data_IF_936600728563
#
_entry.id   IF_936600728563
#
_cell.length_a   1.000
_cell.length_b   1.000
_cell.length_c   1.000
_cell.angle_alpha   90.00
_cell.angle_beta   90.00
_cell.angle_gamma   90.00
#
_symmetry.space_group_name_H-M   'P 1'
#
loop_
_entity.id
_entity.type
_entity.pdbx_description
1 polymer ?
#
# COMPACT_ATOMS: atom_id res chain seq x y z
N UNK A 1 9.54 30.95 -27.64
CA UNK A 1 8.71 31.56 -26.40
C UNK A 1 10.38 30.81 -25.60
N UNK A 2 10.52 31.52 -24.77
CA UNK A 2 11.81 30.73 -23.35
C UNK A 2 11.03 30.01 -23.14
N UNK A 3 12.13 29.33 -21.94
CA UNK A 3 12.15 28.20 -21.05
C UNK A 3 10.79 28.43 -20.15
N UNK A 4 10.78 29.44 -19.86
CA UNK A 4 9.55 29.65 -18.25
C UNK A 4 8.18 30.05 -19.08
N UNK A 5 8.48 30.42 -20.01
CA UNK A 5 6.81 30.54 -20.96
C UNK A 5 6.29 29.02 -21.09
N UNK A 6 7.29 28.06 -22.02
CA UNK A 6 7.09 27.19 -22.16
C UNK A 6 6.69 26.04 -20.99
N UNK A 7 6.84 26.63 -19.90
CA UNK A 7 6.81 25.49 -18.42
C UNK A 7 5.23 26.01 -18.00
N UNK A 8 5.19 27.46 -18.09
CA UNK A 8 3.90 28.12 -17.57
C UNK A 8 3.19 27.42 -18.69
N UNK A 9 2.98 26.92 -20.19
CA UNK A 9 1.97 26.63 -20.61
C UNK A 9 2.00 25.23 -20.32
N UNK A 10 2.80 24.31 -20.19
CA UNK A 10 2.75 23.08 -19.81
C UNK A 10 1.65 23.25 -18.17
N UNK A 11 2.11 23.87 -17.46
CA UNK A 11 1.17 24.23 -16.04
C UNK A 11 -0.09 24.16 -16.32
N UNK A 12 -0.76 25.20 -17.56
CA UNK A 12 -1.82 25.43 -17.52
C UNK A 12 -2.63 24.48 -18.24
N UNK A 13 -2.35 23.19 -18.95
CA UNK A 13 -2.50 21.85 -19.70
C UNK A 13 -2.97 21.07 -18.58
N UNK A 14 -2.83 21.02 -17.61
CA UNK A 14 -3.15 20.16 -16.13
C UNK A 14 -3.62 20.44 -15.57
N UNK A 15 -4.65 20.74 -15.03
CA UNK A 15 -6.09 21.30 -14.02
C UNK A 15 -5.71 20.57 -12.58
N UNK A 16 -5.94 19.78 -13.33
CA UNK A 16 -6.06 18.11 -12.35
C UNK A 16 -6.24 17.05 -12.50
N UNK A 17 -5.21 16.00 -11.58
CA UNK A 17 -5.31 14.80 -11.82
C UNK A 17 -6.20 13.72 -11.00
N UNK A 18 -6.61 12.91 -11.62
CA UNK A 18 -7.92 11.82 -10.43
C UNK A 18 -6.77 10.43 -10.29
N UNK A 19 -7.42 9.83 -9.39
CA UNK A 19 -6.38 8.51 -8.84
C UNK A 19 -6.73 7.10 -10.23
N UNK A 20 -6.11 6.60 -10.59
CA UNK A 20 -6.89 5.39 -11.45
C UNK A 20 -5.71 4.34 -11.02
N UNK A 21 -4.66 3.96 -10.40
CA UNK A 21 -3.69 3.31 -10.39
C UNK A 21 -4.57 2.66 -9.05
N UNK A 22 -4.83 1.21 -8.89
CA UNK A 22 -5.08 0.33 -7.80
C UNK A 22 -3.52 -0.20 -7.61
N UNK A 23 -3.28 -0.24 -6.66
CA UNK A 23 -1.86 -1.36 -5.36
C UNK A 23 -2.47 -2.17 -4.77
N UNK A 24 -2.10 -3.10 -3.83
CA UNK A 24 -2.79 -3.77 -3.65
C UNK A 24 -3.77 -3.16 -1.80
N UNK A 25 -3.08 -2.30 -1.76
CA UNK A 25 -3.43 -1.52 -0.40
C UNK A 25 -3.62 -0.13 -0.40
N UNK A 26 -3.56 0.64 -1.70
CA UNK A 26 -3.47 2.15 -1.89
C UNK A 26 -3.91 2.29 -3.26
N UNK A 27 -4.67 3.60 -3.66
CA UNK A 27 -5.03 4.06 -4.39
C UNK A 27 -4.17 5.33 -4.49
N UNK A 28 -3.42 5.38 -5.71
CA UNK A 28 -2.46 6.98 -6.07
C UNK A 28 -2.44 7.19 -7.39
N UNK A 29 -2.26 8.64 -7.70
CA UNK A 29 -1.70 8.70 -9.42
C UNK A 29 -0.35 7.89 -9.80
N UNK A 30 -0.41 7.18 -10.93
CA UNK A 30 0.78 6.47 -11.01
C UNK A 30 1.43 7.25 -12.13
N UNK A 31 2.62 7.10 -11.89
CA UNK A 31 4.33 7.89 -12.57
C UNK A 31 3.61 8.04 -13.74
N UNK A 32 3.04 6.84 -14.38
CA UNK A 32 3.11 7.16 -15.97
C UNK A 32 1.97 7.65 -16.19
N UNK A 33 0.74 8.05 -15.24
CA UNK A 33 -0.63 9.08 -15.34
C UNK A 33 0.18 10.73 -15.24
N UNK A 34 0.84 10.64 -14.07
CA UNK A 34 1.59 12.28 -13.98
C UNK A 34 2.48 12.50 -15.34
N UNK A 35 2.93 11.72 -15.81
CA UNK A 35 4.08 11.61 -17.32
C UNK A 35 3.23 11.54 -18.06
N UNK A 36 2.36 11.43 -18.92
CA UNK A 36 1.31 11.50 -19.71
C UNK A 36 0.71 12.74 -19.93
N UNK A 37 -0.41 12.94 -19.15
CA UNK A 37 -0.49 14.40 -18.77
C UNK A 37 0.15 15.99 -19.27
N UNK A 38 1.54 15.46 -19.07
CA UNK A 38 2.38 16.76 -19.16
C UNK A 38 3.01 16.28 -20.56
N UNK A 39 3.10 15.46 -20.67
CA UNK A 39 4.06 14.98 -21.96
C UNK A 39 3.65 15.61 -23.68
N UNK A 40 2.49 15.22 -23.76
CA UNK A 40 1.73 16.23 -24.72
C UNK A 40 1.84 17.33 -25.47
N UNK A 41 2.16 18.52 -24.15
CA UNK A 41 2.05 19.63 -23.90
C UNK A 41 3.50 20.09 -24.15
N UNK A 42 4.48 18.62 -23.14
CA UNK A 42 6.58 19.51 -23.54
C UNK A 42 6.91 18.68 -24.68
N UNK A 43 6.29 17.81 -26.08
CA UNK A 43 6.16 17.27 -27.22
C UNK A 43 5.69 18.85 -27.83
N UNK A 44 4.44 19.50 -27.82
CA UNK A 44 3.96 20.10 -28.76
C UNK A 44 4.81 21.65 -28.58
N UNK A 45 5.49 22.11 -27.21
CA UNK A 45 6.24 23.13 -27.32
C UNK A 45 7.64 23.11 -27.30
N UNK A 46 7.82 21.64 -27.47
CA UNK A 46 10.13 21.71 -27.75
C UNK A 46 10.72 21.43 -26.35
N UNK A 47 9.96 20.91 -25.20
CA UNK A 47 10.30 21.13 -23.96
C UNK A 47 10.84 19.63 -23.72
N UNK A 48 12.14 19.50 -23.49
CA UNK A 48 12.79 18.25 -22.74
C UNK A 48 13.18 18.13 -21.30
N UNK A 49 13.20 17.43 -20.80
CA UNK A 49 13.07 16.98 -19.54
C UNK A 49 14.60 15.87 -19.39
N UNK A 50 15.55 15.88 -18.76
CA UNK A 50 16.77 15.23 -18.65
C UNK A 50 16.85 14.93 -17.62
N UNK A 51 16.96 13.42 -16.90
CA UNK A 51 17.18 13.18 -15.53
C UNK A 51 18.96 12.54 -15.54
N UNK A 52 19.52 12.86 -14.82
CA UNK A 52 21.20 12.47 -14.32
C UNK A 52 21.39 12.13 -12.75
N UNK A 53 21.97 10.99 -12.40
CA UNK A 53 22.09 10.27 -11.65
C UNK A 53 23.70 10.78 -11.13
N UNK A 54 23.94 11.52 -9.83
CA UNK A 54 24.82 12.06 -9.71
C UNK A 54 25.62 11.22 -8.24
N UNK A 55 24.40 10.62 -7.60
CA UNK A 55 25.03 9.92 -6.03
C UNK A 55 23.71 9.13 -5.92
N UNK A 56 24.52 7.81 -5.04
CA UNK A 56 23.78 6.96 -4.49
C UNK A 56 24.15 6.56 -3.18
N UNK A 57 23.06 6.32 -2.23
CA UNK A 57 23.12 5.73 -1.18
C UNK A 57 22.70 4.58 -1.02
N UNK A 58 22.85 3.31 0.18
CA UNK A 58 21.92 2.55 -0.28
C UNK A 58 22.15 1.76 2.00
N UNK A 59 20.69 2.15 2.59
CA UNK A 59 20.60 1.67 3.58
C UNK A 59 20.07 0.43 3.98
N UNK A 60 21.03 -0.43 4.75
CA UNK A 60 20.17 -1.74 5.29
C UNK A 60 19.30 -1.93 6.28
N UNK A 61 18.39 -2.07 6.02
CA UNK A 61 17.36 -2.30 7.32
C UNK A 61 16.89 -3.62 7.47
N UNK A 62 16.03 -4.03 8.26
CA UNK A 62 15.23 -5.32 8.24
C UNK A 62 13.62 -4.61 8.52
N UNK A 63 12.95 -5.61 8.10
CA UNK A 63 11.25 -5.55 7.49
C UNK A 63 10.97 -5.43 9.57
N UNK A 64 9.79 -5.64 9.74
CA UNK A 64 9.21 -5.91 11.06
C UNK A 64 9.53 -7.46 10.90
N UNK A 65 9.20 -8.35 10.33
CA UNK A 65 9.03 -9.55 10.24
C UNK A 65 10.75 -10.20 10.27
N UNK A 66 11.88 -9.29 9.85
CA UNK A 66 13.29 -9.68 10.18
C UNK A 66 13.67 -10.02 8.79
N UNK A 67 13.17 -9.81 8.10
CA UNK A 67 13.83 -10.09 6.44
C UNK A 67 14.08 -8.52 5.86
N UNK A 68 15.29 -8.72 5.45
CA UNK A 68 16.17 -7.56 4.73
C UNK A 68 15.36 -6.63 3.79
N UNK A 69 15.85 -5.56 4.07
CA UNK A 69 15.33 -4.69 3.34
C UNK A 69 16.23 -3.24 2.69
N UNK A 70 16.22 -2.53 1.90
CA UNK A 70 17.07 -1.65 1.65
C UNK A 70 16.58 -0.16 1.08
N UNK A 71 16.53 0.68 1.34
CA UNK A 71 16.49 2.16 1.36
C UNK A 71 17.46 2.49 0.57
N UNK A 72 17.48 2.95 -0.89
CA UNK A 72 18.08 3.57 -2.21
C UNK A 72 17.59 4.53 -2.03
N UNK A 73 18.86 5.36 -1.75
CA UNK A 73 18.71 6.93 -2.19
C UNK A 73 19.63 7.74 -3.25
N UNK A 74 19.22 8.34 -3.67
CA UNK A 74 19.54 9.13 -5.09
C UNK A 74 19.98 10.52 -5.11
N UNK A 75 20.97 10.83 -5.01
CA UNK A 75 20.90 12.06 -5.92
C UNK A 75 21.19 12.68 -7.37
N UNK A 76 19.90 13.36 -7.26
CA UNK A 76 19.38 13.46 -8.84
C UNK A 76 19.36 14.49 -9.73
N UNK A 77 19.75 15.17 -11.08
CA UNK A 77 19.28 16.42 -11.72
C UNK A 77 18.45 16.48 -12.31
N UNK A 78 17.17 17.16 -12.16
CA UNK A 78 16.47 17.07 -13.42
C UNK A 78 16.86 18.16 -13.97
N UNK A 79 17.03 18.34 -15.68
CA UNK A 79 17.55 19.51 -16.06
C UNK A 79 16.68 19.34 -17.70
N UNK A 80 15.52 20.81 -17.70
CA UNK A 80 14.90 21.40 -18.19
C UNK A 80 15.40 21.74 -19.60
N UNK A 81 15.50 21.43 -20.91
CA UNK A 81 16.45 22.03 -21.98
C UNK A 81 14.87 22.46 -23.25
N UNK A 82 15.07 23.67 -23.26
CA UNK A 82 14.41 23.97 -24.32
C UNK A 82 14.90 23.72 -25.65
N UNK A 83 14.34 22.48 -26.92
CA UNK A 83 14.81 22.05 -27.67
C UNK A 83 14.61 23.21 -28.99
N UNK A 84 13.94 24.63 -28.61
CA UNK A 84 14.39 25.52 -30.10
C UNK A 84 15.84 26.25 -29.89
N UNK A 85 16.19 26.14 -28.57
CA UNK A 85 17.94 26.78 -28.15
C UNK A 85 18.35 25.92 -26.74
N UNK A 86 19.26 24.97 -27.33
CA UNK A 86 19.43 23.46 -26.34
C UNK A 86 20.70 24.69 -25.55
N UNK A 87 21.27 25.75 -25.49
CA UNK A 87 21.98 26.52 -24.54
C UNK A 87 20.66 26.85 -23.02
N UNK A 88 19.36 26.92 -23.43
CA UNK A 88 18.16 27.54 -22.98
C UNK A 88 18.18 26.80 -21.86
N UNK A 89 18.88 26.28 -20.48
CA UNK A 89 18.29 24.59 -19.56
C UNK A 89 18.00 25.62 -18.37
N UNK A 90 17.30 24.73 -17.37
CA UNK A 90 17.33 25.16 -15.85
C UNK A 90 17.57 23.31 -14.90
N UNK A 91 18.54 23.88 -14.14
CA UNK A 91 19.09 22.65 -13.71
C UNK A 91 18.32 22.57 -12.16
N UNK A 92 17.70 21.52 -11.93
CA UNK A 92 17.15 21.53 -10.62
C UNK A 92 17.62 20.58 -10.05
N UNK A 93 18.80 20.42 -9.14
CA UNK A 93 18.74 19.47 -8.20
C UNK A 93 17.64 18.53 -7.27
N UNK A 94 17.41 17.29 -7.02
CA UNK A 94 16.37 17.01 -6.20
C UNK A 94 17.07 15.80 -5.69
N UNK A 95 16.15 14.82 -5.05
CA UNK A 95 16.66 13.72 -4.14
C UNK A 95 15.55 12.90 -4.07
N UNK A 96 15.82 11.84 -4.45
CA UNK A 96 15.02 10.37 -4.34
C UNK A 96 15.44 9.11 -3.56
N UNK A 97 13.99 8.44 -2.93
CA UNK A 97 13.75 7.84 -2.53
C UNK A 97 13.40 6.10 -2.74
N UNK A 98 13.54 5.28 -2.57
CA UNK A 98 12.93 3.74 -2.69
C UNK A 98 13.69 2.88 -1.81
N UNK A 99 12.01 2.20 -1.40
CA UNK A 99 12.37 0.71 -0.35
C UNK A 99 12.14 -0.50 -1.62
N UNK A 100 12.85 -1.45 -1.25
CA UNK A 100 13.02 -2.68 -1.86
C UNK A 100 13.95 -3.89 -1.38
N UNK A 101 13.04 -4.86 -1.32
CA UNK A 101 13.81 -5.83 -0.44
C UNK A 101 14.81 -6.64 -1.79
N UNK A 102 15.13 -6.47 -2.98
CA UNK A 102 16.27 -6.91 -4.16
C UNK A 102 16.46 -5.64 -4.52
N UNK A 103 16.66 -6.37 -6.09
CA UNK A 103 17.43 -5.27 -7.04
C UNK A 103 16.99 -3.81 -7.79
N UNK A 104 15.58 -4.05 -7.03
CA UNK A 104 14.67 -2.80 -8.07
C UNK A 104 14.60 -1.48 -7.07
N UNK A 105 15.32 -1.39 -6.11
CA UNK A 105 15.80 0.02 -5.19
C UNK A 105 16.02 1.36 -6.30
N UNK A 106 17.02 1.33 -7.25
CA UNK A 106 17.15 2.12 -7.74
C UNK A 106 16.03 2.67 -9.08
N UNK A 107 15.28 1.54 -9.39
CA UNK A 107 14.44 1.84 -10.67
C UNK A 107 12.99 2.43 -9.69
N UNK A 108 12.59 1.96 -8.30
CA UNK A 108 12.02 2.76 -7.34
C UNK A 108 11.89 3.99 -6.90
N UNK A 109 13.59 4.28 -7.05
CA UNK A 109 13.72 5.55 -6.11
C UNK A 109 13.62 6.75 -7.29
N UNK A 110 14.09 6.16 -8.38
CA UNK A 110 13.49 7.09 -10.02
C UNK A 110 12.23 7.52 -9.99
N UNK A 111 12.12 6.76 -10.24
CA UNK A 111 10.34 6.60 -10.70
C UNK A 111 9.42 7.19 -9.64
N UNK A 112 10.00 7.56 -8.31
CA UNK A 112 9.04 8.43 -7.06
C UNK A 112 9.47 9.46 -7.16
N UNK A 113 11.02 9.56 -7.88
CA UNK A 113 11.83 11.19 -8.08
C UNK A 113 10.91 12.03 -9.00
N UNK A 114 10.68 11.53 -10.11
CA UNK A 114 10.37 12.09 -11.71
C UNK A 114 9.28 12.21 -11.07
N UNK A 115 7.96 11.23 -10.44
CA UNK A 115 6.84 11.61 -10.59
C UNK A 115 6.51 12.87 -9.32
N UNK A 116 7.39 13.00 -7.94
CA UNK A 116 6.59 14.21 -7.59
C UNK A 116 7.75 15.03 -7.55
N UNK A 117 8.82 15.72 -8.71
CA UNK A 117 9.48 16.54 -9.44
C UNK A 117 8.26 17.35 -10.42
N UNK A 118 7.87 16.33 -11.35
CA UNK A 118 6.97 16.38 -12.03
C UNK A 118 5.67 17.40 -11.24
N UNK A 119 4.96 16.97 -10.48
CA UNK A 119 4.01 17.09 -9.91
C UNK A 119 3.93 18.52 -8.89
N UNK A 120 5.76 18.83 -8.26
CA UNK A 120 5.63 20.01 -7.50
C UNK A 120 6.18 21.32 -8.82
N UNK A 121 6.91 20.73 -9.92
CA UNK A 121 7.35 22.00 -10.71
C UNK A 121 6.18 22.55 -11.47
N UNK A 122 4.73 21.88 -11.34
CA UNK A 122 3.83 22.45 -12.39
C UNK A 122 2.57 22.68 -11.14
N UNK A 123 3.05 22.45 -9.94
CA UNK A 123 1.84 22.83 -8.75
C UNK A 123 0.45 22.37 -8.74
N UNK A 124 0.50 20.69 -9.72
CA UNK A 124 -0.66 20.02 -9.82
C UNK A 124 -0.72 19.41 -8.58
N UNK A 125 -2.56 20.27 -8.18
CA UNK A 125 -2.64 18.78 -6.68
C UNK A 125 -3.42 18.11 -7.19
N UNK A 126 -3.03 17.07 -5.97
CA UNK A 126 -3.05 15.91 -5.52
C UNK A 126 -4.17 15.88 -4.43
N UNK A 127 -5.37 16.01 -3.86
CA UNK A 127 -5.37 16.26 -2.72
C UNK A 127 -5.60 14.96 -1.64
N UNK A 128 -5.00 14.42 -2.14
CA UNK A 128 -4.62 13.07 -1.04
C UNK A 128 -3.32 12.07 -0.89
N UNK A 129 -2.25 13.47 -1.85
CA UNK A 129 -0.88 12.49 -1.63
C UNK A 129 -0.17 13.38 -0.60
N UNK A 130 -0.82 13.96 0.58
CA UNK A 130 -0.29 14.96 1.47
C UNK A 130 -0.07 13.82 2.63
N UNK A 131 1.31 14.02 2.88
CA UNK A 131 1.81 13.59 3.98
C UNK A 131 0.78 12.90 4.99
N UNK A 132 -0.23 14.21 5.73
CA UNK A 132 -1.11 13.69 6.81
C UNK A 132 -2.44 12.42 6.05
N UNK A 133 -2.61 12.47 4.87
CA UNK A 133 -3.80 10.86 4.53
C UNK A 133 -2.74 9.68 4.14
N UNK A 134 -1.85 9.76 5.13
CA UNK A 134 -0.68 9.03 5.22
C UNK A 134 -0.80 8.40 6.95
N UNK A 135 -1.27 9.45 7.81
CA UNK A 135 -1.54 9.60 9.19
C UNK A 135 -3.03 8.53 9.35
N UNK A 136 -3.94 8.49 8.77
CA UNK A 136 -5.45 7.75 9.04
C UNK A 136 -5.01 6.59 8.18
N UNK A 137 -3.54 5.83 7.48
CA UNK A 137 -3.64 4.39 7.37
C UNK A 137 -2.39 3.57 8.44
N UNK A 138 -1.59 4.63 8.84
CA UNK A 138 -0.75 4.18 10.11
C UNK A 138 -1.39 3.18 11.14
N UNK A 139 -2.90 3.76 11.29
CA UNK A 139 -3.62 2.85 12.04
C UNK A 139 -3.90 1.25 12.16
N UNK A 140 -3.95 1.35 10.69
CA UNK A 140 -4.21 -0.29 9.97
C UNK A 140 -3.32 -1.43 10.33
N UNK A 141 -2.08 -0.72 10.76
CA UNK A 141 -0.89 -1.19 11.55
C UNK A 141 -0.95 -1.36 12.72
N UNK A 142 -2.14 -1.24 13.53
CA UNK A 142 -2.12 -1.92 14.99
C UNK A 142 -2.10 -3.52 15.19
N UNK A 143 -1.22 -3.75 15.51
CA UNK A 143 -1.30 -5.28 16.53
C UNK A 143 -3.01 -5.70 16.36
N UNK A 144 -3.74 -6.74 15.53
CA UNK A 144 -4.46 -6.92 15.61
C UNK A 144 -5.13 -7.29 17.22
N UNK A 145 -5.72 -6.59 18.00
CA UNK A 145 -6.44 -7.07 19.24
C UNK A 145 -6.31 -8.12 20.17
N UNK A 146 -5.68 -8.48 20.73
CA UNK A 146 -5.43 -10.05 21.64
C UNK A 146 -7.14 -9.93 22.03
N UNK A 147 -7.56 -11.77 21.81
CA UNK A 147 -8.85 -11.95 21.76
C UNK A 147 -9.14 -11.56 23.53
N UNK A 148 -10.60 -11.00 23.85
CA UNK A 148 -10.93 -10.52 25.01
C UNK A 148 -11.30 -11.59 25.49
N UNK A 149 -11.61 -11.60 27.20
CA UNK A 149 -11.96 -12.91 27.85
C UNK A 149 -13.13 -13.20 27.57
N UNK A 150 -13.92 -12.48 27.01
CA UNK A 150 -15.40 -12.33 26.60
C UNK A 150 -15.54 -13.78 25.14
N UNK A 151 -14.72 -13.04 24.32
CA UNK A 151 -14.28 -14.05 23.05
C UNK A 151 -13.85 -15.24 23.41
N UNK A 152 -12.99 -15.64 24.38
CA UNK A 152 -12.64 -16.77 24.89
C UNK A 152 -13.67 -17.44 25.48
N UNK A 153 -14.74 -16.68 26.09
CA UNK A 153 -15.71 -17.68 26.77
C UNK A 153 -16.98 -18.16 25.98
N UNK A 154 -16.66 -17.21 24.95
CA UNK A 154 -18.12 -17.78 23.99
C UNK A 154 -17.38 -18.80 23.29
N UNK A 155 -15.98 -18.83 22.57
CA UNK A 155 -15.84 -19.61 21.69
C UNK A 155 -15.57 -21.26 22.59
N UNK A 156 -14.94 -20.89 23.27
CA UNK A 156 -15.31 -22.41 24.74
C UNK A 156 -16.11 -22.91 25.05
N UNK A 157 -17.58 -21.98 24.98
CA UNK A 157 -19.18 -22.55 25.47
C UNK A 157 -19.81 -23.08 23.79
N UNK A 158 -19.13 -22.61 22.34
CA UNK A 158 -19.48 -23.51 21.53
C UNK A 158 -19.13 -24.25 21.18
N UNK A 159 -17.73 -24.06 21.43
CA UNK A 159 -16.87 -25.70 21.21
C UNK A 159 -17.34 -26.73 21.98
N UNK A 160 -17.74 -26.31 23.32
CA UNK A 160 -18.25 -27.76 24.15
C UNK A 160 -19.60 -28.17 23.80
N UNK A 161 -20.75 -26.90 23.58
CA UNK A 161 -21.95 -27.61 22.71
C UNK A 161 -21.55 -28.31 21.64
N UNK A 162 -20.63 -27.72 21.04
CA UNK A 162 -20.86 -29.11 19.44
C UNK A 162 -20.04 -30.18 19.97
N UNK A 163 -18.99 -30.11 20.69
CA UNK A 163 -18.54 -31.52 21.28
C UNK A 163 -19.73 -32.62 21.27
N UNK A 164 -20.73 -31.91 22.62
CA UNK A 164 -21.52 -32.82 23.08
C UNK A 164 -22.34 -33.24 22.17
N UNK A 165 -23.14 -32.69 21.17
CA UNK A 165 -23.89 -32.72 19.95
C UNK A 165 -23.20 -33.98 19.18
N UNK A 166 -21.75 -34.35 18.83
CA UNK A 166 -21.18 -34.97 18.27
C UNK A 166 -20.73 -36.26 18.98
N UNK A 167 -20.58 -36.47 20.49
CA UNK A 167 -20.28 -37.09 20.97
C UNK A 167 -18.72 -37.08 21.06
N UNK A 168 -17.99 -35.96 20.95
CA UNK A 168 -16.64 -35.82 20.75
C UNK A 168 -16.33 -34.99 22.11
N UNK A 169 -14.98 -34.70 22.13
CA UNK A 169 -14.25 -34.03 23.25
C UNK A 169 -14.01 -32.35 22.66
N UNK A 170 -13.86 -31.42 23.41
CA UNK A 170 -12.94 -30.27 23.01
C UNK A 170 -12.40 -29.94 22.42
N UNK A 171 -11.33 -30.93 22.76
CA UNK A 171 -9.91 -30.82 22.06
C UNK A 171 -10.10 -31.50 20.43
N UNK A 172 -11.01 -32.15 20.45
CA UNK A 172 -11.56 -32.85 18.76
C UNK A 172 -11.83 -31.72 17.81
N UNK A 173 -12.42 -30.81 18.66
CA UNK A 173 -13.02 -29.70 17.81
C UNK A 173 -12.02 -28.51 17.33
N UNK A 174 -11.25 -28.23 18.44
CA UNK A 174 -10.26 -27.62 18.28
C UNK A 174 -9.20 -27.73 17.49
N UNK A 175 -9.05 -29.08 17.17
CA UNK A 175 -7.90 -29.79 16.50
C UNK A 175 -8.48 -29.52 14.93
N UNK A 176 -10.26 -29.97 14.63
CA UNK A 176 -10.64 -29.54 13.56
C UNK A 176 -10.61 -28.21 13.32
N UNK A 177 -10.62 -27.05 13.88
CA UNK A 177 -10.63 -25.97 14.09
C UNK A 177 -9.33 -25.18 13.91
N UNK A 178 -8.05 -26.06 13.65
CA UNK A 178 -6.90 -25.94 13.69
C UNK A 178 -6.23 -24.69 14.97
N UNK A 179 -7.24 -24.72 15.73
CA UNK A 179 -6.50 -24.15 17.20
C UNK A 179 -5.60 -24.70 17.84
N UNK A 180 -4.84 -24.48 18.14
CA UNK A 180 -3.62 -25.44 19.44
C UNK A 180 -3.63 -24.42 20.95
N UNK A 181 -4.25 -23.03 20.79
CA UNK A 181 -4.40 -22.58 22.18
C UNK A 181 -5.09 -20.90 21.84
N UNK A 182 -6.50 -21.25 22.42
CA UNK A 182 -7.61 -20.30 21.92
C UNK A 182 -7.05 -18.32 22.58
N UNK A 183 -6.04 -18.82 23.40
CA UNK A 183 -4.91 -17.55 24.20
C UNK A 183 -4.52 -16.47 23.34
N UNK A 184 -4.11 -17.15 21.98
CA UNK A 184 -3.03 -16.54 21.21
C UNK A 184 -3.71 -16.34 20.02
N UNK A 185 -5.16 -16.32 20.17
CA UNK A 185 -5.57 -15.74 18.79
C UNK A 185 -6.15 -14.41 19.03
N UNK A 186 -6.54 -13.38 17.91
CA UNK A 186 -7.09 -12.14 18.19
C UNK A 186 -8.76 -12.32 17.86
N UNK A 187 -8.85 -10.72 17.98
CA UNK A 187 -10.26 -10.96 18.37
C UNK A 187 -10.86 -10.94 17.28
N UNK A 188 -10.39 -10.70 15.71
CA UNK A 188 -10.79 -10.88 14.72
C UNK A 188 -11.37 -12.87 14.23
N UNK A 189 -9.76 -13.43 14.33
CA UNK A 189 -10.22 -14.88 14.31
C UNK A 189 -10.81 -15.53 14.87
N UNK A 190 -10.87 -14.93 16.58
CA UNK A 190 -11.88 -15.55 16.99
C UNK A 190 -13.28 -15.34 17.05
N UNK A 191 -13.47 -14.40 16.38
CA UNK A 191 -15.48 -14.06 16.34
C UNK A 191 -15.70 -15.25 14.99
N UNK A 192 -14.29 -15.01 13.76
CA UNK A 192 -14.99 -16.08 12.73
C UNK A 192 -14.93 -17.51 13.06
N UNK A 193 -14.32 -18.01 14.05
CA UNK A 193 -14.33 -19.52 14.49
C UNK A 193 -15.42 -19.77 15.64
N UNK A 194 -15.83 -18.41 16.12
CA UNK A 194 -17.30 -18.29 16.77
C UNK A 194 -18.39 -18.79 15.58
N UNK A 195 -18.44 -17.97 14.37
CA UNK A 195 -19.35 -18.18 13.54
C UNK A 195 -19.42 -19.50 12.83
N UNK A 196 -17.99 -20.16 12.85
CA UNK A 196 -17.92 -20.97 12.15
C UNK A 196 -18.64 -22.63 12.70
N UNK A 197 -18.51 -22.35 14.16
CA UNK A 197 -18.81 -23.45 15.47
C UNK A 197 -20.17 -23.08 15.26
N UNK A 198 -21.15 -21.82 15.26
CA UNK A 198 -22.39 -21.94 15.17
C UNK A 198 -23.06 -22.66 14.04
N UNK A 199 -22.33 -22.35 12.93
CA UNK A 199 -23.07 -23.06 11.86
C UNK A 199 -22.98 -24.39 12.02
N UNK A 200 -21.59 -25.03 12.51
CA UNK A 200 -21.48 -26.49 12.83
C UNK A 200 -22.76 -26.77 13.82
N UNK A 201 -22.88 -26.17 14.37
CA UNK A 201 -23.84 -26.72 15.43
C UNK A 201 -25.29 -26.75 15.27
N UNK A 202 -25.63 -25.38 14.56
CA UNK A 202 -27.47 -25.41 14.16
C UNK A 202 -27.54 -26.73 13.18
N UNK A 203 -26.60 -26.95 12.46
CA UNK A 203 -26.32 -28.24 11.53
C UNK A 203 -26.58 -29.28 12.24
N UNK A 204 -25.70 -29.81 12.96
CA UNK A 204 -25.93 -30.66 13.90
C UNK A 204 -27.33 -31.19 14.74
N UNK A 205 -27.68 -29.81 15.03
CA UNK A 205 -29.40 -30.10 15.43
C UNK A 205 -30.48 -30.40 14.42
N UNK A 206 -30.17 -29.41 13.16
CA UNK A 206 -30.75 -30.21 12.27
C UNK A 206 -30.94 -32.06 11.85
N UNK A 207 -29.78 -32.31 11.79
CA UNK A 207 -29.76 -33.79 11.47
C UNK A 207 -29.99 -34.82 12.48
N UNK A 208 -30.13 -33.92 13.91
CA UNK A 208 -30.61 -35.29 15.28
C UNK A 208 -32.45 -35.02 15.05
N UNK A 209 -32.89 -33.61 14.96
CA UNK A 209 -34.39 -33.56 14.58
C UNK A 209 -34.90 -34.10 13.03
N UNK A 210 -33.92 -34.39 12.64
CA UNK A 210 -34.95 -35.47 11.29
C UNK A 210 -34.10 -37.29 11.59
N UNK A 211 -33.70 -37.61 12.50
CA UNK A 211 -33.06 -39.23 13.34
C UNK A 211 -34.29 -39.02 14.26
N UNK A 212 -34.76 -38.10 14.80
CA UNK A 212 -35.64 -38.11 16.17
C UNK A 212 -37.36 -37.77 15.60
N UNK A 213 -37.78 -38.08 14.32
CA UNK A 213 -39.01 -38.01 13.74
C UNK A 213 -39.27 -39.01 12.89
#
# INVERSE_FOLDING_TARGET
MNIYQKLVEVRKSVPYLKKEAQGHQYQYTGSSQVLSSVRSKMDELGLMLVSKVLGHNLIEGKTAKGSKEFMTELDIEFVWINADNPEETIVCPWYGQGVDSGEKGVGKALTYAEKYFILKTFNIPTDKDDPDAFQEKSESYRKPDPISQKEVGELKTKVLEFAKLRDKTDVDVYQALGVSDVTTLNTKDAKALITKVTGWIKSAEKELKKQGA
#
